data_IF_223680498745
#
_entry.id   IF_223680498745
#
_cell.length_a   1.000
_cell.length_b   1.000
_cell.length_c   1.000
_cell.angle_alpha   90.00
_cell.angle_beta   90.00
_cell.angle_gamma   90.00
#
_symmetry.space_group_name_H-M   'P 1'
#
loop_
_entity.id
_entity.type
_entity.pdbx_description
1 polymer ?
#
# COMPACT_ATOMS: atom_id res chain seq x y z
N UNK A 1 34.27 6.62 -45.83
CA UNK A 1 32.64 5.85 -44.90
C UNK A 1 32.67 6.82 -43.64
N UNK A 2 31.11 7.25 -43.37
CA UNK A 2 31.06 7.43 -42.16
C UNK A 2 30.97 6.53 -41.22
N UNK A 3 31.33 6.65 -40.28
CA UNK A 3 31.43 5.56 -38.98
C UNK A 3 29.72 6.08 -38.40
N UNK A 4 29.17 5.42 -38.09
CA UNK A 4 27.96 5.34 -36.98
C UNK A 4 28.19 4.59 -35.63
N UNK A 5 28.05 5.58 -34.76
CA UNK A 5 28.33 4.54 -33.77
C UNK A 5 26.36 4.53 -33.02
N UNK A 6 26.49 3.16 -32.97
CA UNK A 6 24.98 2.53 -32.20
C UNK A 6 25.21 2.08 -31.17
N UNK A 7 24.43 2.90 -30.16
CA UNK A 7 24.59 2.43 -28.69
C UNK A 7 23.54 1.65 -28.71
N UNK A 8 23.51 -0.29 -28.53
CA UNK A 8 22.46 -0.81 -28.06
C UNK A 8 21.75 -0.61 -26.66
N UNK A 9 20.75 -0.86 -26.68
CA UNK A 9 20.22 -0.42 -25.15
C UNK A 9 19.85 -2.22 -25.07
N UNK A 10 20.33 -3.10 -23.91
CA UNK A 10 19.75 -4.04 -23.06
C UNK A 10 18.38 -3.24 -22.85
N UNK A 11 17.63 -5.19 -23.11
CA UNK A 11 16.06 -4.93 -22.82
C UNK A 11 15.97 -4.58 -21.39
N UNK A 12 15.18 -3.48 -20.61
CA UNK A 12 15.08 -3.65 -19.64
C UNK A 12 14.33 -4.57 -18.96
N UNK A 13 14.53 -4.73 -17.49
CA UNK A 13 14.02 -5.68 -16.81
C UNK A 13 12.06 -5.77 -16.65
N UNK A 14 11.99 -4.47 -16.36
CA UNK A 14 10.11 -4.43 -17.18
C UNK A 14 9.67 -4.74 -17.90
N UNK A 15 10.34 -4.66 -18.99
CA UNK A 15 9.96 -5.05 -20.42
C UNK A 15 10.24 -6.68 -20.62
N UNK A 16 11.31 -7.14 -20.02
CA UNK A 16 11.47 -8.49 -20.43
C UNK A 16 10.45 -9.24 -19.89
N UNK A 17 9.87 -9.11 -18.14
CA UNK A 17 9.17 -9.61 -17.43
C UNK A 17 8.06 -9.50 -18.46
N UNK A 18 7.28 -9.02 -18.86
CA UNK A 18 6.06 -9.02 -20.28
C UNK A 18 6.68 -9.48 -20.93
N UNK A 19 7.82 -10.32 -21.95
CA UNK A 19 7.77 -11.03 -22.72
C UNK A 19 7.69 -12.39 -22.14
N UNK A 20 8.44 -12.52 -20.86
CA UNK A 20 8.87 -13.66 -20.13
C UNK A 20 7.36 -14.08 -19.78
N UNK A 21 6.44 -13.17 -19.28
CA UNK A 21 5.16 -13.63 -18.91
C UNK A 21 4.28 -14.53 -19.95
N UNK A 22 4.24 -13.79 -21.49
CA UNK A 22 3.71 -13.88 -22.30
C UNK A 22 3.92 -15.68 -22.72
N UNK A 23 5.53 -15.87 -22.29
CA UNK A 23 6.18 -17.02 -22.79
C UNK A 23 5.59 -18.50 -22.00
N UNK A 24 5.43 -18.05 -20.92
CA UNK A 24 5.11 -18.75 -19.73
C UNK A 24 3.87 -19.43 -19.91
N UNK A 25 2.97 -18.34 -19.91
CA UNK A 25 1.31 -18.31 -19.88
C UNK A 25 1.14 -18.50 -21.45
N UNK A 26 1.39 -18.16 -22.58
CA UNK A 26 0.76 -18.05 -23.73
C UNK A 26 -0.29 -16.41 -23.87
N UNK A 27 -0.50 -15.80 -22.41
CA UNK A 27 -1.15 -15.09 -22.24
C UNK A 27 -0.82 -13.24 -23.35
N UNK A 28 -1.58 -13.35 -24.24
CA UNK A 28 -1.05 -12.27 -25.14
C UNK A 28 -1.83 -10.73 -24.58
N UNK A 29 -2.45 -11.17 -23.23
CA UNK A 29 -3.57 -9.27 -22.80
C UNK A 29 -2.88 -9.65 -21.33
N UNK A 30 -2.46 -8.24 -20.83
CA UNK A 30 -2.36 -8.55 -19.38
C UNK A 30 -1.68 -6.80 -18.60
N UNK A 31 -1.89 -6.83 -17.68
CA UNK A 31 -1.33 -5.39 -17.13
C UNK A 31 -0.13 -5.10 -16.64
N UNK A 32 1.32 -4.54 -17.03
CA UNK A 32 2.08 -4.36 -16.25
C UNK A 32 1.60 -3.25 -15.47
N UNK A 33 2.25 -3.84 -14.04
CA UNK A 33 1.52 -2.42 -12.82
C UNK A 33 3.09 -2.06 -12.65
N UNK A 34 3.22 -0.99 -12.46
CA UNK A 34 4.50 0.05 -11.97
C UNK A 34 3.89 0.98 -10.22
N UNK A 35 4.82 0.28 -9.32
CA UNK A 35 4.72 0.65 -8.13
C UNK A 35 5.58 1.60 -7.93
N UNK A 36 5.42 2.29 -6.93
CA UNK A 36 5.87 3.98 -6.58
C UNK A 36 6.61 4.71 -7.71
N UNK A 37 6.24 4.57 -8.83
CA UNK A 37 6.24 5.57 -10.38
C UNK A 37 7.19 6.96 -10.04
N UNK A 38 6.63 7.44 -8.81
CA UNK A 38 7.04 8.68 -9.32
C UNK A 38 8.30 9.38 -7.93
N UNK A 39 9.00 7.69 -7.33
CA UNK A 39 9.95 7.57 -6.67
C UNK A 39 11.04 7.51 -7.45
N UNK A 40 11.09 7.32 -8.90
CA UNK A 40 11.95 7.21 -9.53
C UNK A 40 13.34 8.40 -9.35
N UNK A 41 14.84 7.84 -9.76
CA UNK A 41 15.71 9.11 -9.57
C UNK A 41 15.03 10.31 -10.83
N UNK A 42 16.42 11.81 -10.48
CA UNK A 42 16.12 12.40 -11.16
C UNK A 42 16.89 12.48 -13.05
N UNK A 43 17.39 10.90 -13.23
CA UNK A 43 18.17 11.00 -14.11
C UNK A 43 16.98 9.79 -14.95
N UNK A 44 16.40 9.10 -14.60
CA UNK A 44 15.32 8.23 -14.84
C UNK A 44 13.73 8.92 -15.23
N UNK A 45 13.54 10.29 -14.41
CA UNK A 45 12.01 10.42 -15.00
C UNK A 45 12.02 10.73 -16.48
N UNK A 46 12.98 11.50 -17.34
CA UNK A 46 12.51 11.57 -18.51
C UNK A 46 12.17 10.44 -19.42
N UNK A 47 13.10 9.19 -19.14
CA UNK A 47 12.78 8.06 -19.68
C UNK A 47 11.34 7.29 -19.12
N UNK A 48 11.12 7.00 -17.86
CA UNK A 48 9.63 6.98 -17.03
C UNK A 48 8.69 7.47 -17.83
N UNK A 49 8.93 8.87 -18.33
CA UNK A 49 7.90 9.85 -18.98
C UNK A 49 7.54 9.45 -20.34
N UNK A 50 8.35 9.18 -21.19
CA UNK A 50 8.75 8.44 -22.16
C UNK A 50 8.25 7.17 -22.46
N UNK A 51 8.34 6.35 -21.38
CA UNK A 51 7.87 5.09 -21.30
C UNK A 51 6.25 4.83 -21.07
N UNK A 52 5.69 5.51 -19.95
CA UNK A 52 4.65 5.83 -20.16
C UNK A 52 3.68 6.43 -21.35
N UNK A 53 4.53 7.29 -21.97
CA UNK A 53 3.63 7.91 -22.91
C UNK A 53 3.50 7.20 -24.61
N UNK A 54 4.59 6.63 -24.82
CA UNK A 54 5.31 5.95 -25.92
C UNK A 54 4.54 4.52 -25.59
N UNK A 55 5.03 3.61 -24.41
CA UNK A 55 4.95 2.21 -24.23
C UNK A 55 6.07 1.61 -24.70
N UNK A 56 6.87 2.22 -24.66
CA UNK A 56 8.32 1.54 -25.36
C UNK A 56 9.98 1.96 -24.31
N UNK A 57 10.60 1.40 -23.98
CA UNK A 57 11.33 1.42 -23.21
C UNK A 57 12.78 1.06 -23.84
N UNK A 58 13.44 2.31 -24.50
CA UNK A 58 14.50 2.44 -25.57
C UNK A 58 13.71 2.20 -27.04
N UNK A 59 14.34 0.81 -27.88
CA UNK A 59 14.22 0.35 -28.69
C UNK A 59 12.58 -0.63 -28.68
N UNK A 60 12.77 -0.88 -27.62
CA UNK A 60 11.70 -2.13 -26.66
C UNK A 60 10.13 -1.64 -26.90
N UNK A 61 9.28 -2.26 -27.18
CA UNK A 61 7.99 -1.88 -27.37
C UNK A 61 7.26 -2.49 -26.32
N UNK A 62 6.65 -2.06 -25.18
CA UNK A 62 5.52 -3.07 -24.58
C UNK A 62 4.79 -4.10 -25.34
N UNK A 63 4.30 -5.45 -25.71
CA UNK A 63 3.68 -5.73 -26.89
C UNK A 63 2.03 -5.22 -26.59
N UNK A 64 1.32 -5.45 -27.59
CA UNK A 64 0.07 -4.97 -28.21
C UNK A 64 -0.62 -5.82 -27.14
N UNK A 65 -2.31 -5.40 -26.29
CA UNK A 65 -2.78 -6.20 -25.88
C UNK A 65 -2.16 -5.99 -23.96
N UNK A 66 -1.34 -5.54 -24.15
CA UNK A 66 -0.79 -4.97 -22.71
C UNK A 66 -1.12 -3.42 -21.99
N UNK A 67 -1.74 -2.83 -21.06
CA UNK A 67 -1.98 -1.64 -20.32
C UNK A 67 -0.72 -1.18 -19.23
N UNK A 68 -0.32 -0.53 -19.09
CA UNK A 68 0.43 0.12 -18.46
C UNK A 68 -0.62 0.73 -17.14
N UNK A 69 -0.70 0.38 -15.74
CA UNK A 69 -1.17 0.83 -14.64
C UNK A 69 0.16 0.85 -13.83
N UNK A 70 0.24 2.37 -13.09
CA UNK A 70 1.05 2.73 -12.31
C UNK A 70 0.27 3.55 -11.26
N UNK A 71 1.38 3.06 -9.81
CA UNK A 71 0.78 3.70 -8.58
C UNK A 71 1.78 4.53 -7.86
N UNK A 72 1.55 6.02 -7.47
CA UNK A 72 2.47 6.64 -6.21
C UNK A 72 1.82 7.08 -5.50
N UNK A 73 2.98 7.82 -4.60
CA UNK A 73 2.54 8.63 -3.20
C UNK A 73 2.53 9.82 -3.44
N UNK A 74 1.10 10.62 -3.18
CA UNK A 74 1.53 12.16 -2.80
C UNK A 74 2.91 12.76 -2.33
N UNK A 75 3.54 13.53 -2.90
CA UNK A 75 4.86 14.25 -1.80
C UNK A 75 4.72 14.70 -0.66
N UNK A 76 3.36 14.92 -0.07
CA UNK A 76 3.41 15.28 1.57
C UNK A 76 3.86 13.75 2.43
N UNK A 77 3.44 12.49 1.44
CA UNK A 77 3.93 11.38 2.21
C UNK A 77 4.66 10.65 2.10
N UNK A 78 5.49 11.06 1.04
CA UNK A 78 6.92 10.66 0.64
C UNK A 78 7.81 11.35 0.16
N UNK A 79 9.02 12.19 0.87
CA UNK A 79 10.11 12.96 0.50
C UNK A 79 10.94 12.50 -0.80
N UNK A 80 10.92 11.42 -1.53
CA UNK A 80 11.10 11.02 -2.57
C UNK A 80 10.30 11.02 -3.86
N UNK A 81 8.89 10.91 -2.87
CA UNK A 81 7.75 11.41 -4.65
C UNK A 81 8.40 12.78 -5.00
N UNK A 82 7.62 12.61 -6.39
CA UNK A 82 8.16 13.77 -7.13
C UNK A 82 6.61 14.07 -8.13
N UNK A 83 6.10 15.32 -8.57
CA UNK A 83 4.77 15.31 -9.26
C UNK A 83 5.26 15.32 -10.31
N UNK A 84 4.41 15.03 -10.99
CA UNK A 84 4.29 14.74 -12.39
C UNK A 84 3.68 16.30 -13.44
N UNK A 85 4.47 16.73 -14.33
CA UNK A 85 4.19 17.74 -14.93
C UNK A 85 2.73 18.02 -15.30
N UNK A 86 2.50 19.10 -15.92
CA UNK A 86 0.95 19.06 -16.97
C UNK A 86 1.33 18.29 -18.19
N UNK A 87 2.02 17.98 -18.63
CA UNK A 87 2.38 17.45 -19.84
C UNK A 87 2.23 15.99 -19.77
N UNK A 88 2.82 15.29 -18.47
CA UNK A 88 2.59 13.79 -18.08
C UNK A 88 1.34 13.65 -17.84
N UNK A 89 0.65 14.35 -16.55
CA UNK A 89 -0.98 14.08 -16.56
C UNK A 89 -1.80 14.01 -17.78
N UNK A 90 -1.46 14.84 -18.62
CA UNK A 90 -2.59 15.28 -20.11
C UNK A 90 -2.30 13.69 -20.82
N UNK A 91 -1.49 12.71 -20.55
CA UNK A 91 -1.54 11.38 -21.07
C UNK A 91 -1.74 10.40 -20.60
N UNK A 92 -1.77 10.33 -19.32
CA UNK A 92 -2.67 9.74 -18.21
C UNK A 92 -3.67 9.73 -17.89
N UNK A 93 -4.19 8.52 -17.33
CA UNK A 93 -5.64 8.59 -16.87
C UNK A 93 -5.32 8.36 -15.21
N UNK A 94 -5.98 9.74 -14.54
CA UNK A 94 -5.22 10.23 -12.80
C UNK A 94 -6.57 9.22 -12.10
N UNK A 95 -6.24 8.49 -11.40
CA UNK A 95 -7.25 8.30 -10.37
C UNK A 95 -6.94 8.47 -8.87
N UNK A 96 -7.39 8.96 -8.43
CA UNK A 96 -7.33 9.03 -6.96
C UNK A 96 -7.64 8.29 -5.86
N UNK A 97 -7.18 8.13 -4.88
CA UNK A 97 -7.52 6.55 -4.46
C UNK A 97 -7.74 7.36 -2.79
N UNK A 98 -8.91 7.02 -1.86
CA UNK A 98 -9.07 7.93 -0.65
C UNK A 98 -9.18 6.30 0.26
N UNK A 99 -8.89 6.53 1.64
CA UNK A 99 -8.89 5.32 2.41
C UNK A 99 -10.27 5.76 2.94
N UNK A 100 -10.96 4.47 2.54
CA UNK A 100 -12.72 4.63 3.21
C UNK A 100 -12.47 3.11 4.09
N UNK A 101 -12.80 3.84 5.14
CA UNK A 101 -13.48 2.67 6.36
C UNK A 101 -14.73 1.71 6.06
N UNK A 102 -15.54 1.83 5.32
CA UNK A 102 -16.28 0.87 4.88
C UNK A 102 -15.86 -0.28 4.22
N UNK A 103 -15.34 0.31 2.93
CA UNK A 103 -14.67 -0.77 2.34
C UNK A 103 -13.58 -1.55 2.94
N UNK A 104 -13.11 -0.96 3.24
CA UNK A 104 -11.57 -1.81 4.25
C UNK A 104 -12.75 -2.54 5.46
N UNK A 105 -13.37 -1.88 6.04
CA UNK A 105 -13.80 -3.23 6.71
C UNK A 105 -14.57 -4.30 6.17
N UNK A 106 -15.01 -4.04 5.35
CA UNK A 106 -15.62 -5.23 4.00
C UNK A 106 -14.89 -6.10 3.89
N UNK A 107 -13.18 -5.84 3.36
CA UNK A 107 -12.05 -6.59 2.85
C UNK A 107 -11.50 -7.54 4.61
N UNK A 108 -11.60 -6.40 5.78
CA UNK A 108 -11.08 -7.27 6.83
C UNK A 108 -11.83 -7.98 7.32
N UNK A 109 -13.00 -7.61 7.22
CA UNK A 109 -14.04 -9.02 7.37
C UNK A 109 -13.82 -10.28 6.92
N UNK A 110 -13.85 -10.07 5.47
CA UNK A 110 -13.51 -11.20 5.12
C UNK A 110 -11.91 -11.85 4.44
N UNK A 111 -11.30 -11.28 5.45
CA UNK A 111 -9.50 -11.38 5.76
C UNK A 111 -9.58 -12.17 7.16
N UNK A 112 -10.84 -11.84 7.82
CA UNK A 112 -10.22 -12.69 9.38
C UNK A 112 -9.33 -11.69 10.19
N UNK A 113 -9.66 -10.63 10.02
CA UNK A 113 -9.07 -9.44 11.03
C UNK A 113 -9.66 -9.55 12.63
N UNK A 114 -8.91 -8.67 13.65
CA UNK A 114 -9.30 -9.20 14.91
C UNK A 114 -10.06 -8.70 15.35
N UNK A 115 -11.37 -9.29 15.90
CA UNK A 115 -12.42 -8.92 16.10
C UNK A 115 -12.65 -7.16 17.16
N UNK A 116 -11.15 -7.46 17.76
CA UNK A 116 -11.28 -5.89 18.34
C UNK A 116 -10.86 -4.64 18.25
N UNK A 117 -10.03 -4.90 16.54
CA UNK A 117 -10.10 -3.40 15.30
C UNK A 117 -11.27 -3.52 15.21
N UNK A 118 -11.79 -4.04 14.36
CA UNK A 118 -13.33 -4.03 13.49
C UNK A 118 -14.47 -3.25 14.69
N UNK A 119 -14.64 -3.77 15.91
CA UNK A 119 -15.39 -2.94 16.78
C UNK A 119 -14.97 -1.97 17.27
N UNK A 120 -13.63 -1.81 17.65
CA UNK A 120 -12.90 -0.28 18.02
C UNK A 120 -12.83 0.71 17.10
N UNK A 121 -12.96 0.18 16.04
CA UNK A 121 -12.78 1.15 14.27
C UNK A 121 -14.28 1.26 13.82
N UNK A 122 -15.47 0.53 14.30
CA UNK A 122 -16.70 0.60 14.40
C UNK A 122 -17.21 2.43 15.39
N UNK A 123 -16.48 2.26 16.76
CA UNK A 123 -16.73 2.80 17.85
C UNK A 123 -15.90 4.65 16.87
N UNK A 124 -14.85 4.45 16.69
CA UNK A 124 -13.59 5.25 16.59
C UNK A 124 -13.01 5.19 15.42
N UNK A 125 -13.98 6.14 14.69
CA UNK A 125 -14.14 6.18 12.65
C UNK A 125 -13.13 6.75 12.49
N UNK A 126 -12.76 7.70 12.88
CA UNK A 126 -11.65 9.17 12.71
C UNK A 126 -10.60 8.36 12.88
N UNK A 127 -10.19 7.57 13.81
CA UNK A 127 -9.29 6.64 14.41
C UNK A 127 -8.25 5.86 12.79
N UNK A 128 -9.01 5.21 11.98
CA UNK A 128 -8.71 4.36 10.77
C UNK A 128 -7.75 5.01 10.21
N UNK A 129 -7.55 6.01 9.82
CA UNK A 129 -6.46 6.66 8.52
C UNK A 129 -6.28 8.38 9.43
N UNK A 130 -5.32 8.55 9.90
CA UNK A 130 -4.73 9.72 10.33
C UNK A 130 -3.15 9.87 10.07
N UNK A 131 -2.92 10.94 9.42
CA UNK A 131 -1.16 11.59 8.88
C UNK A 131 -1.07 12.92 9.42
N UNK A 132 -0.60 13.39 10.83
CA UNK A 132 0.38 14.25 10.83
C UNK A 132 1.69 14.48 10.76
N UNK A 133 2.35 15.47 10.03
CA UNK A 133 3.57 15.45 9.06
C UNK A 133 3.84 16.67 9.63
N UNK A 134 4.43 17.58 10.67
CA UNK A 134 4.40 18.66 11.48
C UNK A 134 6.46 19.13 11.45
N UNK A 135 6.60 19.86 11.66
CA UNK A 135 8.13 19.78 12.03
C UNK A 135 8.90 19.23 12.89
N UNK A 136 8.25 19.55 14.08
CA UNK A 136 8.41 18.34 15.43
C UNK A 136 7.86 17.12 15.49
N UNK A 137 6.62 16.61 15.03
CA UNK A 137 6.01 15.69 14.89
C UNK A 137 5.90 15.07 13.85
N UNK A 138 5.78 13.51 13.38
CA UNK A 138 5.56 12.51 12.74
C UNK A 138 4.91 11.43 13.56
N UNK A 139 3.09 11.51 13.19
CA UNK A 139 2.58 10.63 13.33
C UNK A 139 1.36 10.23 12.46
N UNK A 140 1.21 8.76 12.42
CA UNK A 140 0.61 8.27 11.65
C UNK A 140 -0.41 7.11 11.96
N UNK A 141 -1.68 7.04 11.48
CA UNK A 141 -1.85 5.42 11.84
C UNK A 141 -2.42 5.03 10.53
N UNK A 142 -2.64 3.72 9.31
CA UNK A 142 -3.01 3.68 8.39
C UNK A 142 -4.01 2.32 8.16
N UNK A 143 -4.65 2.24 7.37
CA UNK A 143 -5.41 0.53 7.38
C UNK A 143 -4.00 -0.53 7.10
N UNK A 144 -2.71 -0.39 6.95
CA UNK A 144 -1.69 -1.44 7.23
C UNK A 144 -1.52 -2.01 8.55
N UNK A 145 -1.62 -0.40 9.00
CA UNK A 145 -0.86 -0.68 10.47
C UNK A 145 -2.11 -1.21 11.53
N UNK A 146 -3.10 -0.94 11.02
CA UNK A 146 -4.28 -1.82 12.16
C UNK A 146 -4.39 -3.53 11.09
N UNK A 147 -4.15 -3.62 9.91
CA UNK A 147 -4.04 -4.92 9.56
C UNK A 147 -2.97 -5.76 10.21
N UNK A 148 -1.76 -4.75 10.29
CA UNK A 148 -0.17 -5.71 11.25
C UNK A 148 -0.98 -5.83 12.12
N UNK A 149 -1.45 -4.79 13.24
CA UNK A 149 -1.83 -4.99 14.10
C UNK A 149 -2.71 -6.15 14.59
N UNK A 150 -3.34 -6.07 13.95
CA UNK A 150 -4.51 -7.44 13.93
C UNK A 150 -3.70 -8.81 14.02
N UNK A 151 -2.75 -9.09 13.16
CA UNK A 151 -1.94 -10.26 13.23
C UNK A 151 -1.11 -10.29 14.41
N UNK A 152 -0.71 -9.69 15.32
CA UNK A 152 -0.20 -9.45 16.19
C UNK A 152 -0.68 -9.72 17.45
N UNK A 153 -1.52 -9.20 17.57
CA UNK A 153 -3.06 -9.41 18.39
C UNK A 153 -3.82 -11.19 18.64
N UNK A 154 -3.86 -11.58 17.46
CA UNK A 154 -3.70 -13.05 17.57
C UNK A 154 -2.76 -14.02 17.84
N UNK A 155 -1.08 -13.06 17.59
CA UNK A 155 -0.48 -14.09 18.26
C UNK A 155 -0.33 -14.12 19.56
N UNK A 156 -0.49 -12.88 20.06
CA UNK A 156 -0.47 -12.63 21.61
C UNK A 156 -1.48 -13.55 22.50
N UNK A 157 -2.78 -13.33 21.53
CA UNK A 157 -3.63 -14.24 22.18
C UNK A 157 -3.13 -15.77 22.49
N UNK A 158 -2.50 -16.22 21.34
CA UNK A 158 -2.24 -17.91 21.00
C UNK A 158 -0.89 -17.85 22.39
N UNK A 159 -0.35 -17.17 22.61
CA UNK A 159 0.73 -16.85 23.72
C UNK A 159 0.25 -16.81 24.79
N UNK A 160 -0.56 -16.65 24.89
CA UNK A 160 -1.65 -15.79 26.38
C UNK A 160 -0.84 -14.87 26.66
N UNK A 161 -0.27 -14.27 26.07
CA UNK A 161 0.37 -12.52 26.46
C UNK A 161 -0.88 -11.52 26.03
N UNK A 162 -0.95 -10.63 27.07
CA UNK A 162 -1.10 -9.16 26.75
C UNK A 162 -0.09 -8.16 25.92
N UNK A 163 -1.02 -8.06 24.79
CA UNK A 163 -0.56 -6.52 23.92
C UNK A 163 -0.34 -5.59 25.26
N UNK A 164 1.23 -4.53 25.58
CA UNK A 164 0.92 -3.43 26.00
C UNK A 164 0.95 -2.26 24.83
N UNK A 165 0.81 -1.12 25.50
CA UNK A 165 0.99 0.09 24.90
C UNK A 165 2.15 0.09 24.02
N UNK A 166 2.96 -0.01 24.00
CA UNK A 166 4.65 -0.28 23.14
C UNK A 166 4.56 -0.53 22.34
N UNK A 167 3.91 -2.00 22.52
CA UNK A 167 3.95 -2.82 21.35
C UNK A 167 2.79 -2.72 20.48
N UNK A 168 1.77 -2.00 20.84
CA UNK A 168 0.58 -1.31 19.90
C UNK A 168 0.90 -0.03 18.90
N UNK A 169 2.09 0.69 19.72
CA UNK A 169 2.79 2.02 19.01
C UNK A 169 3.15 1.71 18.11
N UNK A 170 4.15 0.51 18.17
CA UNK A 170 4.96 0.08 17.01
C UNK A 170 4.13 0.09 15.77
N UNK A 171 2.95 -0.54 15.43
CA UNK A 171 1.68 -0.58 14.64
C UNK A 171 1.00 0.74 14.40
N UNK A 172 -0.12 1.38 15.14
CA UNK A 172 0.04 2.64 15.61
C UNK A 172 0.77 3.97 15.85
N UNK A 173 1.26 4.35 14.95
CA UNK A 173 2.48 5.48 15.35
C UNK A 173 1.94 6.70 15.63
N UNK A 174 0.64 6.85 16.36
CA UNK A 174 0.62 8.01 17.17
C UNK A 174 0.10 7.45 18.27
N UNK A 175 0.73 8.42 19.46
CA UNK A 175 0.91 7.86 20.64
C UNK A 175 -1.18 7.95 21.37
N UNK A 176 -1.63 9.00 20.55
CA UNK A 176 -3.05 8.90 21.73
C UNK A 176 -3.40 7.87 21.26
N UNK A 177 -4.20 7.79 19.61
CA UNK A 177 -4.81 6.88 19.19
C UNK A 177 -4.39 5.17 19.87
N UNK A 178 -2.92 4.86 19.68
CA UNK A 178 -2.30 3.82 20.50
C UNK A 178 -2.79 3.45 21.59
N UNK A 179 -2.40 4.44 22.71
CA UNK A 179 -3.57 4.67 24.18
C UNK A 179 -4.87 4.06 24.12
N UNK A 180 -5.59 4.82 23.27
CA UNK A 180 -6.90 4.84 23.56
C UNK A 180 -7.48 3.13 22.66
N UNK A 181 -6.54 3.17 22.07
CA UNK A 181 -7.33 1.32 21.95
C UNK A 181 -6.45 0.42 22.42
N UNK A 182 -5.54 0.57 23.33
CA UNK A 182 -5.04 -0.14 24.42
C UNK A 182 -5.66 -0.45 25.84
N UNK A 183 -6.18 0.59 25.88
CA UNK A 183 -7.80 0.43 26.86
C UNK A 183 -8.60 0.18 26.57
N UNK A 184 -9.03 0.53 24.93
CA UNK A 184 -10.24 -0.33 24.56
C UNK A 184 -9.54 -2.10 24.37
N UNK A 185 -8.79 -2.26 23.89
CA UNK A 185 -8.53 -3.80 24.15
C UNK A 185 -8.25 -4.53 25.33
N UNK A 186 -8.04 -3.38 26.19
CA UNK A 186 -7.75 -4.31 27.94
C UNK A 186 -9.14 -4.59 28.67
N UNK A 187 -10.37 -3.76 27.82
CA UNK A 187 -11.91 -4.05 28.38
C UNK A 187 -12.47 -5.41 27.37
N UNK A 188 -11.91 -5.46 26.03
CA UNK A 188 -12.95 -5.95 25.13
C UNK A 188 -12.25 -7.62 25.60
N UNK A 189 -10.83 -7.61 26.07
CA UNK A 189 -9.95 -9.43 26.35
C UNK A 189 -11.14 -9.58 27.75
N UNK A 190 -11.51 -8.84 28.90
CA UNK A 190 -11.95 -8.48 29.75
C UNK A 190 -13.31 -9.46 29.33
N UNK A 191 -13.83 -8.97 28.66
CA UNK A 191 -15.25 -9.04 28.46
C UNK A 191 -15.50 -9.97 27.48
N UNK A 192 -14.73 -10.44 27.00
CA UNK A 192 -14.61 -11.54 26.11
C UNK A 192 -14.43 -13.18 26.92
N UNK A 193 -13.66 -13.00 27.50
CA UNK A 193 -13.70 -13.67 28.86
C UNK A 193 -14.77 -14.21 29.93
N UNK A 194 -14.98 -13.31 30.32
CA UNK A 194 -15.93 -12.89 31.53
C UNK A 194 -17.92 -13.70 30.73
N UNK A 195 -18.32 -12.82 29.52
CA UNK A 195 -19.27 -13.70 28.80
C UNK A 195 -19.48 -14.87 27.59
N UNK A 196 -17.90 -15.63 27.98
CA UNK A 196 -17.92 -16.29 26.99
C UNK A 196 -18.36 -16.54 25.60
N UNK A 197 -18.45 -15.66 25.30
CA UNK A 197 -18.57 -15.51 23.57
C UNK A 197 -18.65 -16.38 22.58
N UNK A 198 -17.24 -16.87 22.86
CA UNK A 198 -16.95 -18.36 22.16
C UNK A 198 -18.32 -19.62 22.09
N UNK A 199 -18.63 -19.97 23.23
CA UNK A 199 -19.78 -20.69 23.23
C UNK A 199 -21.09 -20.37 23.41
N UNK A 200 -21.39 -18.92 22.66
CA UNK A 200 -22.84 -18.48 22.28
C UNK A 200 -22.67 -18.62 21.36
N UNK A 201 -21.66 -18.65 20.30
CA UNK A 201 -22.46 -19.08 18.47
C UNK A 201 -21.40 -19.69 18.24
N UNK A 202 -21.00 -21.16 19.33
CA UNK A 202 -21.23 -22.36 18.69
C UNK A 202 -22.47 -22.84 19.03
#
# INVERSE_FOLDING_TARGET
GKEYSVTEYTMSEIIASVYEKIEETGCKEGILFIDEINCVSETLVPTMLQFLQNKTFGTHPVPSGWIIAAAGNPVEYNKSAREFDIVTLDRVKRIDIEPDLNVWKEYASAKGLHPSVLSYLSLKREHFYHIENTADRICFVTARGWEDLSAILYGYEDMHFAPDENLIRQYLQDEEIARDFGAYYQLYAKYRQDYRISEILS
#
